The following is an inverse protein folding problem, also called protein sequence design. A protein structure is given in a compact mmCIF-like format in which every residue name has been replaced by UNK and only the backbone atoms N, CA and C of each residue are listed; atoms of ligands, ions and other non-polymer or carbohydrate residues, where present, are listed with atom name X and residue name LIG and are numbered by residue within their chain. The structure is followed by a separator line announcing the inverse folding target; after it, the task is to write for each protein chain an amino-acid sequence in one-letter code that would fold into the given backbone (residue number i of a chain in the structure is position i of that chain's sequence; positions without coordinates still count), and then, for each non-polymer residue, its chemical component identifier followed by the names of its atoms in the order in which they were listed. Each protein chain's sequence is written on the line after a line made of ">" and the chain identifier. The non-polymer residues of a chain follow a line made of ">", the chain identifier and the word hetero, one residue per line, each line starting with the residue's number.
data_IF_403145293072
#
_entry.id   IF_403145293072
#
_cell.length_a   1.000
_cell.length_b   1.000
_cell.length_c   1.000
_cell.angle_alpha   90.00
_cell.angle_beta   90.00
_cell.angle_gamma   90.00
#
_symmetry.space_group_name_H-M   'P 1'
#
loop_
_entity.id
_entity.type
_entity.pdbx_description
1 polymer ?
#
# COMPACT_ATOMS: atom_id res chain seq x y z
N UNK A 1 2.21 -2.37 -3.86
CA UNK A 1 2.50 -3.89 -4.01
C UNK A 1 3.09 -4.64 -3.18
N UNK A 2 2.23 -5.84 -3.57
CA UNK A 2 2.49 -7.11 -2.43
C UNK A 2 2.68 -8.33 -3.21
N UNK A 3 3.58 -9.34 -2.89
CA UNK A 3 3.93 -10.68 -3.23
C UNK A 3 2.38 -11.53 -3.60
N UNK A 4 2.28 -12.29 -4.70
CA UNK A 4 1.01 -13.10 -4.66
C UNK A 4 -0.09 -12.54 -5.24
N UNK A 5 -1.35 -12.83 -5.72
CA UNK A 5 -2.15 -12.55 -6.34
C UNK A 5 -3.58 -13.07 -5.36
N UNK A 6 -3.65 -11.61 -3.98
CA UNK A 6 -5.22 -11.97 -3.58
C UNK A 6 -6.08 -12.16 -3.90
N UNK A 7 -6.94 -12.52 -3.58
CA UNK A 7 -8.75 -12.78 -4.02
C UNK A 7 -9.74 -11.48 -3.20
N UNK A 8 -10.62 -11.10 -3.39
CA UNK A 8 -11.32 -10.33 -3.39
C UNK A 8 -11.63 -11.05 -1.20
N UNK A 9 -11.90 -11.81 -0.92
CA UNK A 9 -11.96 -12.65 -0.25
C UNK A 9 -10.66 -12.62 1.04
N UNK A 10 -9.62 -12.25 0.29
CA UNK A 10 -8.34 -12.27 0.73
C UNK A 10 -8.23 -10.87 2.03
N UNK A 11 -8.81 -10.14 0.79
CA UNK A 11 -8.84 -8.53 0.93
C UNK A 11 -10.08 -8.06 2.27
N UNK A 12 -11.06 -8.82 2.12
CA UNK A 12 -11.94 -8.58 3.35
C UNK A 12 -11.68 -8.65 4.91
N UNK A 13 -10.46 -9.27 5.39
CA UNK A 13 -9.86 -9.72 6.65
C UNK A 13 -9.35 -7.82 6.78
N UNK A 14 -8.77 -7.12 5.60
CA UNK A 14 -8.10 -6.04 5.75
C UNK A 14 -9.02 -4.87 5.61
N UNK A 15 -10.75 -5.17 5.21
CA UNK A 15 -11.35 -4.46 5.35
C UNK A 15 -12.14 -3.98 6.25
N UNK A 16 -12.47 -4.69 7.04
CA UNK A 16 -12.97 -5.21 8.51
C UNK A 16 -12.27 -4.94 9.65
N UNK A 17 -10.64 -5.24 9.56
CA UNK A 17 -9.62 -4.52 10.55
C UNK A 17 -8.84 -5.83 11.04
N UNK A 18 -7.88 -5.99 11.17
CA UNK A 18 -6.94 -6.93 11.60
C UNK A 18 -6.30 -6.47 12.99
N UNK A 19 -5.75 -8.02 13.70
CA UNK A 19 -5.25 -8.03 15.09
C UNK A 19 -4.22 -8.20 14.80
N UNK A 20 -3.11 -6.66 14.87
CA UNK A 20 -1.77 -7.33 14.50
C UNK A 20 -1.35 -7.62 15.95
N UNK A 21 -1.88 -7.99 16.74
CA UNK A 21 -1.42 -8.31 18.14
C UNK A 21 -1.32 -7.17 19.19
N UNK A 22 -0.86 -6.33 19.05
CA UNK A 22 -0.72 -4.95 19.68
C UNK A 22 -1.50 -4.07 19.62
N UNK A 23 -2.35 -4.19 18.37
CA UNK A 23 -3.74 -3.51 18.38
C UNK A 23 -4.89 -4.25 17.49
N UNK A 24 -6.00 -3.67 17.25
CA UNK A 24 -6.39 -4.32 16.09
C UNK A 24 -7.05 -3.01 15.07
N UNK A 25 -6.33 -2.99 13.97
CA UNK A 25 -6.78 -1.68 12.99
C UNK A 25 -8.11 -1.80 13.00
N UNK A 26 -8.23 -0.30 12.32
CA UNK A 26 -9.53 0.21 12.14
C UNK A 26 -9.84 -0.27 10.81
N UNK A 27 -11.04 -0.85 10.21
CA UNK A 27 -11.58 -0.96 9.17
C UNK A 27 -11.03 0.11 7.96
N UNK A 28 -10.47 -0.19 6.70
CA UNK A 28 -9.62 0.49 5.57
C UNK A 28 -10.89 -0.08 4.34
N UNK A 29 -10.66 0.89 3.71
CA UNK A 29 -11.13 0.63 1.92
C UNK A 29 -9.68 0.09 1.83
N UNK A 30 -10.09 -0.92 0.32
CA UNK A 30 -9.49 -1.88 0.10
C UNK A 30 -9.62 -2.84 -1.02
N UNK A 31 -8.64 -1.91 -2.48
CA UNK A 31 -8.76 -2.61 -3.30
C UNK A 31 -7.88 -3.12 -4.30
N UNK A 32 -7.87 -3.79 -5.35
CA UNK A 32 -6.97 -4.15 -6.19
C UNK A 32 -6.94 -3.06 -7.27
N UNK A 33 -5.47 -2.98 -7.75
CA UNK A 33 -5.65 -2.48 -8.83
C UNK A 33 -4.69 -2.83 -9.84
N UNK A 34 -4.67 -2.04 -11.25
CA UNK A 34 -2.94 -2.26 -12.23
C UNK A 34 -2.14 -1.40 -11.60
N UNK A 35 -0.85 -2.15 -11.57
CA UNK A 35 0.63 -1.00 -11.72
C UNK A 35 -0.01 0.63 -12.22
N UNK A 36 0.08 1.91 -11.56
CA UNK A 36 -0.23 3.19 -11.43
C UNK A 36 1.09 3.32 -13.02
N UNK A 37 -0.39 4.00 -13.96
CA UNK A 37 0.50 4.55 -14.93
C UNK A 37 2.07 5.49 -14.29
N UNK A 38 3.21 5.60 -15.07
CA UNK A 38 4.36 6.94 -14.82
C UNK A 38 4.85 6.16 -14.10
N UNK A 39 4.44 5.02 -13.19
CA UNK A 39 5.33 4.90 -11.94
C UNK A 39 6.96 4.84 -11.92
N UNK A 40 7.31 5.61 -11.27
CA UNK A 40 9.43 5.73 -11.01
C UNK A 40 9.59 4.42 -10.98
N UNK A 41 10.79 4.26 -11.27
CA UNK A 41 11.93 2.76 -10.89
C UNK A 41 11.93 2.91 -9.54
N UNK A 42 12.56 2.00 -8.67
CA UNK A 42 12.95 1.95 -7.54
C UNK A 42 14.30 1.54 -7.45
N UNK A 43 15.24 2.21 -7.23
CA UNK A 43 16.39 2.45 -6.71
C UNK A 43 17.11 1.81 -5.50
N UNK A 44 17.59 0.67 -4.88
CA UNK A 44 17.71 -0.52 -5.32
C UNK A 44 16.53 -0.92 -5.81
N UNK A 45 15.94 -1.99 -6.90
CA UNK A 45 15.01 -2.80 -7.02
C UNK A 45 14.43 -3.13 -6.34
N UNK A 46 13.24 -4.04 -5.98
CA UNK A 46 12.79 -4.71 -5.07
C UNK A 46 13.12 -5.86 -5.36
N UNK A 47 13.43 -6.72 -3.73
CA UNK A 47 13.62 -8.15 -4.06
C UNK A 47 12.50 -8.97 -4.13
N UNK A 48 12.55 -9.35 -5.81
CA UNK A 48 10.96 -10.00 -5.64
C UNK A 48 11.32 -11.10 -6.26
N UNK A 49 10.58 -12.38 -6.27
CA UNK A 49 10.79 -13.88 -6.99
C UNK A 49 10.26 -14.07 -8.31
N UNK A 50 10.85 -13.94 -9.30
CA UNK A 50 10.25 -14.39 -10.61
C UNK A 50 9.48 -14.86 -10.81
N UNK A 51 9.36 -16.27 -10.11
CA UNK A 51 7.79 -17.21 -10.20
C UNK A 51 6.42 -16.77 -9.61
N UNK A 52 6.83 -15.86 -8.31
CA UNK A 52 5.79 -15.55 -7.69
C UNK A 52 4.84 -13.90 -8.34
N UNK A 53 3.93 -13.81 -8.44
CA UNK A 53 2.87 -12.62 -9.12
C UNK A 53 3.54 -11.79 -8.26
N UNK A 54 3.43 -10.67 -8.55
CA UNK A 54 2.53 -9.34 -7.77
C UNK A 54 1.79 -8.65 -7.71
N UNK A 55 0.70 -8.04 -7.32
CA UNK A 55 -0.38 -7.41 -7.22
C UNK A 55 -0.24 -5.88 -6.33
N UNK A 56 -0.65 -4.79 -7.25
CA UNK A 56 -0.90 -3.65 -6.62
C UNK A 56 -2.32 -3.67 -5.92
N UNK A 57 -2.46 -2.66 -4.94
CA UNK A 57 -3.41 -2.72 -3.89
C UNK A 57 -3.57 -0.76 -3.54
N UNK A 58 -5.04 -0.66 -3.62
CA UNK A 58 -4.89 0.65 -2.92
C UNK A 58 -5.28 0.19 -1.96
N UNK A 59 -4.91 0.97 -0.74
CA UNK A 59 -5.08 0.94 0.43
C UNK A 59 -5.18 2.64 1.46
N UNK A 60 -6.98 2.70 2.02
CA UNK A 60 -7.09 4.02 2.48
C UNK A 60 -6.98 3.71 3.92
N UNK A 61 -6.76 4.39 4.74
CA UNK A 61 -6.89 4.38 6.33
C UNK A 61 -6.74 5.55 7.04
N UNK A 62 -7.38 5.61 7.84
CA UNK A 62 -7.45 6.92 8.91
C UNK A 62 -6.57 6.86 10.12
N UNK A 63 -5.67 5.90 10.13
CA UNK A 63 -5.16 5.86 10.96
C UNK A 63 -3.49 5.85 10.40
N UNK A 64 -2.51 5.95 11.60
CA UNK A 64 -1.37 6.12 11.06
C UNK A 64 0.03 4.91 12.18
N UNK A 65 -0.32 3.98 12.41
CA UNK A 65 0.55 3.22 13.75
C UNK A 65 2.01 2.39 13.15
N UNK A 66 2.49 2.26 13.60
CA UNK A 66 3.89 1.30 13.53
C UNK A 66 3.88 0.52 12.18
N UNK A 67 4.26 1.27 11.06
CA UNK A 67 4.30 0.05 9.82
C UNK A 67 3.00 -0.85 9.67
N UNK A 68 2.07 -0.02 9.93
CA UNK A 68 0.76 -0.68 10.05
C UNK A 68 0.29 -1.56 8.70
N UNK A 69 0.42 -0.45 7.66
CA UNK A 69 0.08 -0.97 5.97
C UNK A 69 0.60 -2.40 5.77
N UNK A 70 1.92 -2.81 5.96
CA UNK A 70 3.10 -3.58 5.66
C UNK A 70 2.60 -5.01 6.88
N UNK A 71 2.22 -4.97 7.69
CA UNK A 71 1.92 -5.70 8.78
C UNK A 71 0.51 -6.52 8.81
N UNK A 72 -0.75 -5.31 7.96
CA UNK A 72 -1.91 -5.28 7.69
C UNK A 72 -1.47 -6.77 6.44
N UNK A 73 -0.78 -6.68 5.44
CA UNK A 73 -0.80 -6.91 4.20
C UNK A 73 0.06 -8.23 4.14
N UNK A 74 1.18 -8.62 5.35
CA UNK A 74 1.61 -9.33 5.86
C UNK A 74 0.76 -10.33 6.59
N UNK A 75 0.20 -10.31 7.62
CA UNK A 75 -1.04 -11.09 7.99
C UNK A 75 -1.92 -11.84 7.36
N UNK A 76 -2.19 -10.48 6.11
CA UNK A 76 -3.19 -10.98 5.28
C UNK A 76 -2.66 -11.84 4.18
N UNK A 77 -1.40 -12.71 4.01
CA UNK A 77 -0.46 -13.67 4.04
C UNK A 77 0.25 -13.05 2.27
N UNK A 78 0.23 -11.47 2.24
CA UNK A 78 0.67 -11.06 1.10
C UNK A 78 1.89 -9.75 1.67
N UNK A 79 3.01 -10.36 1.87
CA UNK A 79 3.96 -9.10 2.50
C UNK A 79 4.32 -7.78 1.37
N UNK A 80 4.18 -7.16 1.83
CA UNK A 80 4.19 -5.53 0.78
C UNK A 80 6.10 -5.92 0.36
N UNK A 81 6.07 -5.50 -0.56
CA UNK A 81 7.44 -4.94 -1.43
C UNK A 81 7.42 -3.85 -1.60
N UNK A 82 6.67 -3.18 -2.26
CA UNK A 82 6.69 -1.53 -2.30
C UNK A 82 5.40 -0.77 -2.13
N UNK A 83 5.72 0.05 -1.25
CA UNK A 83 4.34 1.07 -0.41
C UNK A 83 4.63 2.60 -0.96
N UNK A 84 3.40 3.30 -1.44
CA UNK A 84 3.77 4.20 -1.91
C UNK A 84 2.61 4.65 -1.07
N UNK A 85 2.93 6.51 -0.59
CA UNK A 85 1.69 6.76 0.25
C UNK A 85 1.38 8.05 -1.02
N UNK A 86 0.43 7.94 -1.81
CA UNK A 86 0.17 9.02 -2.74
C UNK A 86 -0.60 9.90 -2.09
N UNK A 87 -1.59 10.08 -1.14
CA UNK A 87 -2.46 11.00 -1.13
C UNK A 87 -2.52 11.26 0.43
N UNK A 88 -2.51 12.39 1.48
CA UNK A 88 -2.85 12.17 2.90
C UNK A 88 -3.39 13.82 3.03
N UNK A 89 -5.18 13.25 3.51
CA UNK A 89 -5.75 14.11 3.61
C UNK A 89 -6.52 14.66 2.01
N UNK A 90 -6.52 15.96 1.92
CA UNK A 90 -6.88 16.68 0.48
C UNK A 90 -5.48 16.62 -0.27
N UNK A 91 -4.68 15.93 0.27
CA UNK A 91 -2.79 16.27 -0.64
C UNK A 91 -2.57 15.17 -1.61
N UNK A 92 -2.57 15.21 -2.86
CA UNK A 92 -2.08 14.04 -3.48
C UNK A 92 -0.39 14.82 -4.02
N UNK A 93 0.00 13.04 -4.58
CA UNK A 93 1.46 13.61 -4.90
C UNK A 93 1.39 14.45 -6.64
N UNK A 94 0.28 14.15 -6.95
CA UNK A 94 0.00 14.64 -8.30
C UNK A 94 0.93 15.83 -8.96
N UNK A 95 1.57 15.67 -10.00
CA UNK A 95 2.56 16.39 -10.85
C UNK A 95 3.81 16.52 -9.53
N UNK A 96 3.86 16.06 -8.53
CA UNK A 96 5.37 15.79 -8.23
C UNK A 96 5.98 14.67 -8.17
N UNK A 97 7.43 15.01 -8.93
CA UNK A 97 8.24 14.06 -8.97
C UNK A 97 9.01 13.39 -8.25
N UNK A 98 9.28 12.00 -8.45
CA UNK A 98 10.16 11.33 -7.33
C UNK A 98 11.66 11.83 -7.27
N UNK A 99 11.24 12.46 -5.81
CA UNK A 99 12.81 13.14 -5.16
C UNK A 99 12.41 14.74 -4.98
N UNK A 100 11.14 15.34 -5.72
CA UNK A 100 10.89 16.83 -5.84
C UNK A 100 9.72 16.99 -5.03
N UNK A 101 9.66 18.54 -5.09
CA UNK A 101 8.51 19.10 -4.08
C UNK A 101 8.18 19.93 -4.68
N UNK A 102 6.82 20.60 -3.94
CA UNK A 102 5.88 21.31 -3.94
C UNK A 102 5.72 22.63 -3.75
N UNK A 103 6.01 23.70 -3.20
CA UNK A 103 5.27 24.37 -2.30
C UNK A 103 3.85 25.12 -2.84
N UNK A 104 3.05 25.38 -1.51
CA UNK A 104 2.00 25.76 -1.87
C UNK A 104 1.63 26.87 -1.61
N UNK A 105 1.18 28.06 -2.32
CA UNK A 105 0.49 29.37 -1.75
C UNK A 105 -0.86 28.94 -1.23
N UNK A 106 -1.20 30.01 0.00
CA UNK A 106 -2.11 30.41 0.72
C UNK A 106 -3.10 31.21 -0.18
#
# INVERSE_FOLDING_TARGET
>A
QVEGAPSDEDLQLLRVGVDLGDFVTQPAEVSMMDEPAGLWARTPPIRERKAIPTTWLQIKISEGKNRQVRRMTAKAGFPTLRLIRYAIGRYTIDGIVNGEFKVLTT
#
